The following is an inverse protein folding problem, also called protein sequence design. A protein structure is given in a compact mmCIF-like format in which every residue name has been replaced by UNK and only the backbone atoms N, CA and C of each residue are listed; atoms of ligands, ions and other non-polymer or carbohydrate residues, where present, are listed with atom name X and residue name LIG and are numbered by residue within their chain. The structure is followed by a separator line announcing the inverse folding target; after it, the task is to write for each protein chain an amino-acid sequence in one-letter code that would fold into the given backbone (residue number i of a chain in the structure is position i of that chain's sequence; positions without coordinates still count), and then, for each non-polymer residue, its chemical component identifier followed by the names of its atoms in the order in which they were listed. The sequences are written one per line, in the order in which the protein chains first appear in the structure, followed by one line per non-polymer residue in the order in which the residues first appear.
data_IF_184784590844
#
_entry.id   IF_184784590844
#
_cell.length_a   1.000
_cell.length_b   1.000
_cell.length_c   1.000
_cell.angle_alpha   90.00
_cell.angle_beta   90.00
_cell.angle_gamma   90.00
#
_symmetry.space_group_name_H-M   'P 1'
#
loop_
_entity.id
_entity.type
_entity.pdbx_description
1 polymer ?
#
# COMPACT_ATOMS: atom_id res chain seq x y z
N UNK A 1 8.04 -33.93 -49.18
CA UNK A 1 8.55 -33.93 -47.61
C UNK A 1 7.70 -32.45 -47.05
N UNK A 2 7.83 -32.01 -45.88
CA UNK A 2 7.07 -30.91 -45.15
C UNK A 2 8.22 -31.07 -44.10
N UNK A 3 9.01 -29.93 -43.93
CA UNK A 3 9.62 -29.98 -42.46
C UNK A 3 9.15 -28.26 -42.25
N UNK A 4 8.36 -27.75 -40.86
CA UNK A 4 8.35 -26.62 -40.89
C UNK A 4 9.03 -26.50 -39.45
N UNK A 5 8.90 -25.39 -38.76
CA UNK A 5 9.43 -24.87 -37.33
C UNK A 5 10.75 -24.48 -37.31
N UNK A 6 11.06 -23.20 -36.39
CA UNK A 6 10.44 -22.23 -35.81
C UNK A 6 10.99 -20.99 -35.55
N UNK A 7 10.30 -19.71 -35.58
CA UNK A 7 10.89 -18.44 -35.20
C UNK A 7 10.80 -18.57 -33.49
N UNK A 8 12.56 -18.85 -33.12
CA UNK A 8 12.98 -18.43 -31.88
C UNK A 8 12.78 -16.93 -31.27
N UNK A 9 11.86 -16.55 -30.48
CA UNK A 9 11.86 -15.42 -30.65
C UNK A 9 10.89 -14.97 -29.22
N UNK A 10 11.07 -15.87 -27.78
CA UNK A 10 10.13 -15.59 -26.48
C UNK A 10 11.22 -15.99 -25.52
N UNK A 11 12.44 -15.25 -24.93
CA UNK A 11 13.25 -15.15 -23.40
C UNK A 11 12.21 -14.42 -22.93
N UNK A 12 12.76 -13.01 -23.38
CA UNK A 12 12.77 -12.07 -22.73
C UNK A 12 11.87 -11.14 -22.30
N UNK A 13 10.34 -11.79 -22.65
CA UNK A 13 9.28 -11.25 -22.32
C UNK A 13 8.88 -11.82 -20.86
N UNK A 14 8.72 -13.52 -20.91
CA UNK A 14 8.85 -13.94 -19.40
C UNK A 14 9.16 -13.91 -18.48
N UNK A 15 10.48 -13.01 -19.24
CA UNK A 15 11.68 -12.45 -17.53
C UNK A 15 10.84 -11.61 -16.86
N UNK A 16 10.73 -10.54 -18.02
CA UNK A 16 10.10 -9.45 -17.82
C UNK A 16 8.60 -9.25 -17.01
N UNK A 17 7.89 -10.15 -17.45
CA UNK A 17 6.35 -10.72 -16.59
C UNK A 17 6.08 -11.00 -15.65
N UNK A 18 7.78 -12.46 -15.41
CA UNK A 18 7.79 -12.69 -13.85
C UNK A 18 7.88 -11.73 -13.27
N UNK A 19 9.37 -10.77 -13.41
CA UNK A 19 9.69 -9.78 -12.38
C UNK A 19 8.76 -8.76 -12.04
N UNK A 20 8.31 -8.40 -13.16
CA UNK A 20 6.79 -7.88 -12.51
C UNK A 20 5.41 -8.33 -11.71
N UNK A 21 5.34 -9.43 -11.99
CA UNK A 21 4.40 -10.52 -10.87
C UNK A 21 5.35 -10.06 -9.96
N UNK A 22 6.12 -10.57 -9.53
CA UNK A 22 7.04 -10.97 -8.28
C UNK A 22 6.79 -9.67 -7.58
N UNK A 23 7.18 -8.15 -8.49
CA UNK A 23 7.53 -6.90 -7.71
C UNK A 23 5.69 -6.33 -7.05
N UNK A 24 4.68 -6.79 -7.75
CA UNK A 24 3.22 -6.74 -7.35
C UNK A 24 3.16 -7.48 -6.33
N UNK A 25 3.29 -8.76 -6.24
CA UNK A 25 3.03 -9.84 -5.13
C UNK A 25 3.80 -8.94 -3.77
N UNK A 26 5.22 -8.77 -3.70
CA UNK A 26 5.91 -8.32 -2.64
C UNK A 26 5.14 -6.99 -2.36
N UNK A 27 4.88 -5.94 -3.47
CA UNK A 27 4.66 -4.87 -2.68
C UNK A 27 2.69 -4.98 -1.84
N UNK A 28 2.06 -5.93 -2.24
CA UNK A 28 0.90 -6.20 -1.42
C UNK A 28 1.03 -7.25 0.07
N UNK A 29 2.37 -7.77 0.14
CA UNK A 29 2.86 -8.47 1.51
C UNK A 29 3.23 -7.36 2.49
N UNK A 30 3.18 -6.10 1.95
CA UNK A 30 3.35 -4.81 3.44
C UNK A 30 2.32 -4.87 4.25
N UNK A 31 0.95 -4.81 3.81
CA UNK A 31 -0.48 -5.28 4.74
C UNK A 31 0.07 -5.64 6.20
N UNK A 32 0.67 -6.07 7.32
CA UNK A 32 0.48 -6.59 8.26
C UNK A 32 -0.52 -6.58 9.37
N UNK A 33 -0.67 -8.21 9.21
CA UNK A 33 -2.16 -8.21 9.83
C UNK A 33 -2.50 -7.25 11.34
N UNK A 34 -3.57 -6.98 10.93
CA UNK A 34 -4.16 -6.13 12.22
C UNK A 34 -4.84 -7.22 13.15
N UNK A 35 -3.75 -7.30 14.13
CA UNK A 35 -4.05 -8.34 15.31
C UNK A 35 -5.00 -7.86 16.12
N UNK A 36 -6.16 -8.22 16.11
CA UNK A 36 -7.56 -8.25 17.15
C UNK A 36 -6.96 -8.89 18.57
N UNK A 37 -6.48 -8.22 19.34
CA UNK A 37 -5.87 -8.33 20.77
C UNK A 37 -7.49 -7.97 21.80
N UNK A 38 -7.92 -9.04 21.67
CA UNK A 38 -9.47 -8.91 22.61
C UNK A 38 -8.59 -9.19 23.97
N UNK A 39 -9.00 -8.09 24.75
CA UNK A 39 -8.11 -7.93 26.03
C UNK A 39 -9.19 -7.50 27.23
N UNK A 40 -9.56 -9.04 27.61
CA UNK A 40 -10.07 -9.25 28.95
C UNK A 40 -9.66 -8.64 29.84
N UNK A 41 -10.35 -7.38 30.66
CA UNK A 41 -10.06 -6.32 31.67
C UNK A 41 -10.75 -6.32 32.49
N UNK A 42 -10.64 -7.26 33.83
CA UNK A 42 -10.91 -6.98 35.32
C UNK A 42 -11.78 -5.45 35.65
N UNK A 43 -12.78 -5.35 36.07
CA UNK A 43 -13.34 -4.16 36.31
C UNK A 43 -12.67 -3.07 37.03
N UNK A 44 -11.45 -3.38 38.26
CA UNK A 44 -10.85 -2.40 39.19
C UNK A 44 -9.68 -1.47 38.42
N UNK A 45 -9.18 -1.69 37.34
CA UNK A 45 -8.34 -0.54 36.70
C UNK A 45 -9.14 -0.13 35.34
N UNK A 46 -9.67 0.29 35.46
CA UNK A 46 -10.89 0.71 33.99
C UNK A 46 -10.40 2.01 34.06
N UNK A 47 -9.42 2.39 32.29
CA UNK A 47 -9.43 4.40 32.76
C UNK A 47 -10.00 5.15 32.79
N UNK A 48 -9.97 6.64 32.92
CA UNK A 48 -10.89 7.46 33.28
C UNK A 48 -11.95 7.75 32.24
N UNK A 49 -11.66 7.71 30.86
CA UNK A 49 -12.34 7.78 30.05
C UNK A 49 -13.64 6.88 29.45
N UNK A 50 -13.46 5.64 30.16
CA UNK A 50 -14.92 4.56 30.13
C UNK A 50 -15.43 5.04 30.90
N UNK A 51 -14.97 6.02 31.92
CA UNK A 51 -16.36 6.19 33.30
C UNK A 51 -16.84 7.61 33.47
N UNK A 52 -16.30 8.85 33.09
CA UNK A 52 -16.15 10.06 33.11
C UNK A 52 -16.48 10.22 31.99
N UNK A 53 -16.63 11.34 31.38
CA UNK A 53 -16.78 12.65 30.33
C UNK A 53 -15.57 12.60 30.65
N UNK A 54 -14.80 13.02 29.25
CA UNK A 54 -13.35 13.29 28.80
C UNK A 54 -13.47 14.41 27.57
N UNK A 55 -12.67 15.00 27.50
CA UNK A 55 -12.49 16.28 26.45
C UNK A 55 -10.95 15.93 25.95
N UNK A 56 -10.87 16.00 24.78
CA UNK A 56 -9.80 15.83 23.93
C UNK A 56 -9.05 16.76 24.01
N UNK A 57 -7.96 16.69 24.80
CA UNK A 57 -7.12 17.88 24.98
C UNK A 57 -5.76 18.44 24.07
N UNK A 58 -5.39 17.20 23.12
CA UNK A 58 -4.58 16.82 22.31
C UNK A 58 -4.95 16.35 21.12
N UNK A 59 -4.95 16.79 19.67
CA UNK A 59 -5.30 15.61 18.72
C UNK A 59 -4.71 14.41 18.17
N UNK A 60 -5.15 13.90 18.15
CA UNK A 60 -4.24 12.42 17.48
C UNK A 60 -3.18 12.28 16.48
N UNK A 61 -2.15 12.26 17.36
CA UNK A 61 -0.72 12.67 16.76
C UNK A 61 -0.15 11.24 16.97
N UNK A 62 0.88 10.74 15.73
CA UNK A 62 1.76 9.87 15.92
C UNK A 62 2.67 10.01 16.98
N UNK A 63 2.86 8.91 17.12
CA UNK A 63 3.62 8.30 18.51
C UNK A 63 5.01 8.95 18.68
N UNK A 64 5.91 9.75 19.30
CA UNK A 64 7.44 9.61 19.36
C UNK A 64 7.97 8.39 20.28
N UNK A 65 9.13 8.10 19.22
CA UNK A 65 10.05 6.84 19.28
C UNK A 65 9.99 6.70 21.16
N UNK A 66 10.01 7.49 21.74
CA UNK A 66 9.97 7.53 23.81
C UNK A 66 8.63 6.55 24.35
N UNK A 67 7.62 7.72 23.35
CA UNK A 67 6.05 7.02 23.97
C UNK A 67 5.67 6.08 23.09
N UNK A 68 6.16 5.56 22.14
CA UNK A 68 6.15 4.26 21.36
C UNK A 68 6.86 2.88 22.48
N UNK A 69 7.84 2.86 23.47
CA UNK A 69 8.07 2.71 24.32
C UNK A 69 7.64 2.37 25.77
N UNK A 70 7.35 3.65 26.15
CA UNK A 70 6.63 3.92 27.60
C UNK A 70 5.16 3.54 27.49
N UNK A 71 4.51 4.06 26.47
CA UNK A 71 2.82 4.25 26.25
C UNK A 71 2.59 2.90 25.46
N UNK A 72 1.79 1.97 26.43
CA UNK A 72 1.52 0.94 25.87
C UNK A 72 0.05 1.37 24.88
N UNK A 73 -0.72 2.31 24.77
CA UNK A 73 -1.60 2.98 23.74
C UNK A 73 -1.18 2.77 22.11
N UNK A 74 0.57 3.36 21.99
CA UNK A 74 1.03 3.12 21.23
C UNK A 74 1.22 2.08 20.53
N UNK A 75 1.22 1.02 21.02
CA UNK A 75 1.56 -0.55 20.23
C UNK A 75 0.51 -1.09 19.59
N UNK A 76 -0.91 -0.49 19.58
CA UNK A 76 -1.86 -0.79 18.66
C UNK A 76 -1.77 -0.03 17.16
N UNK A 77 -1.74 1.78 17.35
CA UNK A 77 -1.90 2.13 16.08
C UNK A 77 -0.49 2.51 15.96
N UNK A 78 0.07 3.06 16.44
CA UNK A 78 1.00 4.05 16.59
C UNK A 78 0.68 5.48 16.62
N UNK A 79 -0.29 5.36 17.08
CA UNK A 79 -0.56 6.86 17.29
C UNK A 79 -1.82 7.26 18.47
N UNK A 80 -1.70 8.75 19.49
CA UNK A 80 -2.42 8.61 20.29
C UNK A 80 -2.78 9.88 20.59
N UNK A 81 -3.94 10.05 21.53
CA UNK A 81 -4.51 11.36 21.37
C UNK A 81 -4.70 11.54 22.94
N UNK A 82 -4.40 12.78 23.64
CA UNK A 82 -4.29 12.98 24.85
C UNK A 82 -5.88 13.70 25.43
N UNK A 83 -6.21 12.83 26.20
CA UNK A 83 -7.85 13.54 26.82
C UNK A 83 -7.99 13.42 28.05
N UNK A 84 -8.18 14.72 29.00
CA UNK A 84 -8.64 15.05 30.25
C UNK A 84 -10.08 14.84 30.50
N UNK A 85 -9.97 14.04 31.18
CA UNK A 85 -11.32 13.88 32.16
C UNK A 85 -11.67 14.95 33.11
N UNK A 86 -13.66 14.75 32.89
CA UNK A 86 -13.53 15.95 33.32
C UNK A 86 -13.84 16.11 34.76
N UNK A 87 -14.22 15.00 35.37
CA UNK A 87 -14.24 14.82 36.77
C UNK A 87 -13.02 14.58 37.43
N UNK A 88 -12.49 13.70 37.56
CA UNK A 88 -10.69 13.50 37.98
C UNK A 88 -9.99 14.76 37.66
N UNK A 89 -10.02 15.39 36.17
CA UNK A 89 -9.38 16.78 35.95
C UNK A 89 -7.68 15.68 35.24
N UNK A 90 -7.69 14.28 35.07
CA UNK A 90 -6.42 13.62 34.83
C UNK A 90 -6.40 13.51 33.60
N UNK A 91 -5.08 13.99 32.68
CA UNK A 91 -4.76 13.80 31.13
C UNK A 91 -4.47 12.07 31.67
N UNK A 92 -4.95 11.58 30.71
CA UNK A 92 -4.42 10.09 30.12
C UNK A 92 -4.51 9.70 28.88
N UNK A 93 -3.77 9.16 27.94
CA UNK A 93 -3.30 9.17 26.40
C UNK A 93 -4.16 7.60 26.21
N UNK A 94 -4.63 7.69 24.98
CA UNK A 94 -5.54 6.87 24.11
C UNK A 94 -5.18 6.41 22.67
N UNK A 95 -5.63 5.35 22.55
CA UNK A 95 -4.92 5.23 21.13
C UNK A 95 -6.14 5.32 20.35
N UNK A 96 -5.61 6.14 18.84
CA UNK A 96 -6.65 6.96 18.59
C UNK A 96 -6.02 6.26 17.11
N UNK A 97 -7.53 6.31 16.35
CA UNK A 97 -7.58 5.70 14.42
C UNK A 97 -7.81 6.97 14.11
N UNK A 98 -6.95 7.78 13.61
CA UNK A 98 -6.54 9.19 12.35
C UNK A 98 -7.31 8.85 11.35
N UNK A 99 -8.75 9.49 10.86
CA UNK A 99 -9.62 9.08 9.41
C UNK A 99 -8.03 10.11 8.56
N UNK A 100 -7.53 11.01 8.88
CA UNK A 100 -6.21 11.64 8.09
C UNK A 100 -5.09 10.52 8.02
N UNK A 101 -4.80 9.73 8.52
CA UNK A 101 -4.00 8.68 8.58
C UNK A 101 -4.69 7.45 7.66
N UNK A 102 -6.01 7.09 7.61
CA UNK A 102 -6.45 6.56 6.21
C UNK A 102 -6.44 7.13 4.75
N UNK A 103 -6.69 8.49 4.97
CA UNK A 103 -6.47 9.14 3.61
C UNK A 103 -4.78 9.83 3.56
N UNK A 104 -4.38 9.53 4.19
CA UNK A 104 -2.70 9.73 3.24
C UNK A 104 -2.62 8.28 3.02
N UNK A 105 -2.25 6.99 3.59
CA UNK A 105 -1.72 5.76 3.13
C UNK A 105 -2.89 5.48 1.82
N UNK A 106 -4.57 5.52 1.92
CA UNK A 106 -5.01 5.84 0.47
C UNK A 106 -4.14 6.52 -0.42
N UNK A 107 -3.84 7.97 -0.21
CA UNK A 107 -3.20 8.59 -1.48
C UNK A 107 -2.05 7.73 -2.23
N UNK A 108 -1.05 7.62 -1.17
CA UNK A 108 -0.06 6.63 -1.21
C UNK A 108 -0.92 5.60 -1.73
N UNK A 109 -0.96 4.47 -1.31
CA UNK A 109 -1.70 3.27 -2.52
C UNK A 109 -2.42 3.30 -4.03
N UNK A 110 -2.86 4.55 -3.77
CA UNK A 110 -3.98 5.00 -4.97
C UNK A 110 -2.76 5.47 -6.15
N UNK A 111 -1.88 6.11 -5.91
CA UNK A 111 -0.17 6.91 -6.49
C UNK A 111 0.41 6.19 -7.09
N UNK A 112 0.97 5.05 -6.40
CA UNK A 112 1.60 3.78 -6.52
C UNK A 112 0.73 3.21 -7.62
N UNK A 113 -0.46 2.39 -7.33
CA UNK A 113 -1.15 1.81 -8.34
C UNK A 113 -1.16 2.22 -10.12
N UNK A 114 -1.62 3.32 -9.85
CA UNK A 114 -1.82 4.14 -10.93
C UNK A 114 -0.76 4.57 -11.36
N UNK A 115 0.57 4.84 -11.04
CA UNK A 115 1.82 4.68 -11.29
C UNK A 115 2.66 3.40 -12.05
N UNK A 116 2.17 2.73 -11.05
CA UNK A 116 2.18 1.49 -11.90
C UNK A 116 1.46 1.24 -12.90
N UNK A 117 0.50 1.37 -13.12
CA UNK A 117 -0.59 0.95 -14.62
C UNK A 117 -0.18 2.03 -15.50
N UNK A 118 0.53 3.02 -15.60
CA UNK A 118 0.76 4.15 -16.29
C UNK A 118 2.19 3.28 -16.94
N UNK A 119 3.31 2.59 -16.39
CA UNK A 119 4.04 2.40 -16.33
C UNK A 119 4.45 0.99 -17.56
N UNK A 120 3.18 -0.02 -16.91
CA UNK A 120 2.68 -1.18 -17.64
C UNK A 120 1.99 -0.43 -18.86
N UNK A 121 1.18 0.71 -19.37
CA UNK A 121 0.52 0.77 -20.32
C UNK A 121 1.11 1.41 -21.59
N UNK A 122 2.64 2.54 -20.80
CA UNK A 122 3.91 2.59 -21.84
C UNK A 122 4.25 1.99 -21.89
N UNK A 123 4.85 0.47 -21.24
CA UNK A 123 5.39 -0.42 -22.40
C UNK A 123 4.64 -1.49 -23.26
N UNK A 124 3.72 -1.73 -22.93
CA UNK A 124 2.54 -2.19 -24.08
C UNK A 124 2.59 -1.45 -25.16
N UNK A 125 2.56 0.09 -24.94
CA UNK A 125 2.36 0.85 -26.31
C UNK A 125 3.79 0.82 -26.89
N UNK A 126 4.98 0.58 -26.43
CA UNK A 126 5.99 0.97 -26.70
C UNK A 126 6.35 -0.49 -27.91
N UNK A 127 5.91 -1.82 -26.98
CA UNK A 127 6.01 -2.91 -27.75
C UNK A 127 5.28 -2.88 -29.06
N UNK A 128 3.81 -2.72 -28.72
CA UNK A 128 2.42 -2.39 -29.86
C UNK A 128 3.52 -1.92 -31.39
N UNK A 129 3.88 -0.80 -31.34
CA UNK A 129 4.44 0.52 -31.92
C UNK A 129 5.81 -0.14 -32.77
N UNK A 130 6.90 -1.34 -31.84
CA UNK A 130 7.52 -2.05 -32.08
C UNK A 130 7.34 -2.94 -33.35
N UNK A 131 6.28 -3.86 -33.11
CA UNK A 131 5.57 -4.34 -34.05
C UNK A 131 4.89 -4.43 -34.89
N UNK A 132 4.07 -2.84 -34.48
CA UNK A 132 3.83 -1.85 -35.75
C UNK A 132 4.61 -1.47 -36.93
N UNK A 133 6.13 -0.83 -36.66
CA UNK A 133 6.94 -0.72 -37.79
C UNK A 133 7.43 -2.15 -38.34
N UNK A 134 7.68 -3.16 -37.39
CA UNK A 134 7.74 -4.14 -38.77
C UNK A 134 7.30 -5.00 -39.61
N UNK A 135 5.78 -4.62 -38.83
CA UNK A 135 4.81 -4.86 -40.26
C UNK A 135 5.00 -4.04 -41.29
N UNK A 136 4.38 -2.89 -40.93
CA UNK A 136 4.76 -2.08 -42.01
C UNK A 136 6.57 -1.91 -42.88
N UNK A 137 7.42 -2.32 -42.39
CA UNK A 137 8.63 -2.66 -42.98
C UNK A 137 8.24 -4.18 -44.15
N UNK A 138 7.49 -5.30 -43.42
CA UNK A 138 7.35 -6.11 -44.31
C UNK A 138 6.43 -5.83 -45.54
N UNK A 139 5.19 -4.62 -45.77
CA UNK A 139 4.50 -4.66 -46.26
C UNK A 139 5.26 -3.33 -47.75
N UNK A 140 6.23 -2.25 -46.99
CA UNK A 140 6.74 -1.62 -48.08
C UNK A 140 7.55 -2.85 -48.83
N UNK A 141 8.30 -3.43 -48.32
CA UNK A 141 9.51 -4.38 -49.17
C UNK A 141 8.73 -5.42 -50.16
N UNK A 142 7.20 -5.92 -50.08
CA UNK A 142 5.85 -6.22 -50.88
C UNK A 142 6.11 -5.22 -51.78
N UNK A 143 5.94 -4.16 -51.98
CA UNK A 143 5.68 -2.63 -52.74
C UNK A 143 7.11 -2.67 -54.25
N UNK A 144 8.20 -2.73 -53.36
CA UNK A 144 8.90 -2.73 -53.94
C UNK A 144 9.88 -3.79 -54.66
N UNK A 145 9.34 -4.83 -54.70
CA UNK A 145 9.64 -6.27 -55.28
C UNK A 145 8.45 -6.80 -56.37
N UNK A 146 7.72 -5.57 -56.94
CA UNK A 146 6.64 -5.50 -57.99
C UNK A 146 7.45 -4.72 -58.99
#
# INVERSE_FOLDING_TARGET
MPAGAGRRGLPQGHHLCWLLCAFTLRLCQAEAPVREEKLSVSTSNLPCWLVEEFVVAEECAPCSNFQAKTTPECGSTGYVEKITCSSSQRSEFKSCRSALMEQRLFWKFEGTVIGLALVFACLVIVRQRQLDRKALEKVRKQIESI
#
